data_IF_553650885096
#
_entry.id   IF_553650885096
#
_cell.length_a   1.000
_cell.length_b   1.000
_cell.length_c   1.000
_cell.angle_alpha   90.00
_cell.angle_beta   90.00
_cell.angle_gamma   90.00
#
_symmetry.space_group_name_H-M   'P 1'
#
loop_
_entity.id
_entity.type
_entity.pdbx_description
1 polymer ?
#
# COMPACT_ATOMS: atom_id res chain seq x y z
N UNK A 1 26.07 -8.05 2.69
CA UNK A 1 24.47 -7.62 3.16
C UNK A 1 24.13 -8.94 3.97
N UNK A 2 23.51 -8.67 4.64
CA UNK A 2 22.59 -9.50 5.40
C UNK A 2 21.32 -10.62 5.23
N UNK A 3 21.21 -11.37 4.93
CA UNK A 3 19.97 -11.93 4.22
C UNK A 3 18.73 -11.19 5.35
N UNK A 4 17.87 -10.20 4.62
CA UNK A 4 16.40 -10.44 4.96
C UNK A 4 15.65 -11.82 6.11
N UNK A 5 15.75 -11.55 6.95
CA UNK A 5 14.29 -12.21 7.79
C UNK A 5 13.15 -12.60 6.97
N UNK A 6 12.45 -13.59 7.65
CA UNK A 6 11.37 -13.93 6.50
C UNK A 6 10.24 -13.04 7.29
N UNK A 7 10.59 -12.63 8.37
CA UNK A 7 9.48 -11.27 9.03
C UNK A 7 9.77 -9.95 7.87
N UNK A 8 11.08 -9.75 7.63
CA UNK A 8 10.80 -8.59 6.36
C UNK A 8 10.51 -9.44 4.77
N UNK A 9 10.65 -9.46 4.82
CA UNK A 9 10.29 -10.70 3.49
C UNK A 9 8.82 -10.13 3.17
N UNK A 10 8.10 -11.00 4.57
CA UNK A 10 6.08 -10.30 4.14
C UNK A 10 5.92 -9.01 4.73
N UNK A 11 6.71 -8.47 5.46
CA UNK A 11 6.69 -6.81 5.13
C UNK A 11 6.66 -6.46 4.10
N UNK A 12 7.62 -6.72 3.34
CA UNK A 12 8.03 -6.56 1.87
C UNK A 12 6.89 -6.81 0.83
N UNK A 13 6.29 -8.04 1.17
CA UNK A 13 5.41 -8.41 0.42
C UNK A 13 4.01 -7.67 0.79
N UNK A 14 4.16 -7.33 1.46
CA UNK A 14 2.85 -6.39 2.01
C UNK A 14 2.55 -5.28 1.61
N UNK A 15 3.59 -4.42 1.80
CA UNK A 15 4.21 -3.09 1.18
C UNK A 15 3.90 -3.49 -0.58
N UNK A 16 3.77 -4.15 -0.90
CA UNK A 16 3.45 -4.66 -2.73
C UNK A 16 2.08 -4.79 -2.98
N UNK A 17 1.73 -5.37 -2.23
CA UNK A 17 0.51 -5.49 -2.16
C UNK A 17 -0.70 -4.45 -1.87
N UNK A 18 0.03 -3.53 -1.37
CA UNK A 18 -0.87 -2.22 -0.78
C UNK A 18 -0.27 -1.37 -1.46
N UNK A 19 0.69 -1.37 -2.21
CA UNK A 19 1.00 -0.32 -3.35
C UNK A 19 0.29 -0.36 -4.79
N UNK A 20 -0.48 -1.86 -4.95
CA UNK A 20 -0.94 -2.67 -5.89
C UNK A 20 -2.55 -2.25 -5.67
N UNK A 21 -2.99 -1.48 -4.56
CA UNK A 21 -4.04 -1.49 -3.77
C UNK A 21 -4.07 0.21 -4.37
N UNK A 22 -5.27 0.50 -5.53
CA UNK A 22 -5.65 1.68 -6.18
C UNK A 22 -6.53 2.49 -5.16
N UNK A 23 -5.03 3.41 -4.41
CA UNK A 23 -5.69 3.88 -2.91
C UNK A 23 -6.06 5.45 -3.93
N UNK A 24 -5.03 5.57 -4.25
CA UNK A 24 -5.85 6.59 -5.53
C UNK A 24 -6.53 6.58 -6.51
N UNK A 25 -7.37 7.03 -6.81
CA UNK A 25 -8.29 6.37 -7.93
C UNK A 25 -7.67 6.37 -9.25
N UNK A 26 -7.40 5.89 -10.14
CA UNK A 26 -7.32 6.09 -11.38
C UNK A 26 -8.04 6.92 -12.78
N UNK A 27 -9.30 6.77 -12.33
CA UNK A 27 -10.67 7.71 -13.13
C UNK A 27 -10.55 8.70 -12.65
N UNK A 28 -10.25 9.26 -11.36
CA UNK A 28 -10.56 10.62 -10.18
C UNK A 28 -9.59 10.49 -9.69
N UNK A 29 -8.13 11.36 -10.19
CA UNK A 29 -6.67 11.65 -9.11
C UNK A 29 -6.99 12.22 -8.20
N UNK A 30 -7.96 12.85 -8.01
CA UNK A 30 -8.29 13.51 -6.94
C UNK A 30 -8.75 13.12 -5.73
N UNK A 31 -9.09 11.90 -5.64
CA UNK A 31 -9.38 10.80 -4.69
C UNK A 31 -8.60 9.93 -3.98
N UNK A 32 -8.05 10.60 -3.16
CA UNK A 32 -7.15 9.90 -1.85
C UNK A 32 -7.74 9.18 -1.11
N UNK A 33 -7.80 7.53 -1.17
CA UNK A 33 -8.04 7.04 0.15
C UNK A 33 -7.41 6.61 1.09
N UNK A 34 -6.50 7.34 1.70
CA UNK A 34 -5.36 6.87 2.55
C UNK A 34 -5.58 6.74 4.20
N UNK A 35 -7.23 7.15 4.35
CA UNK A 35 -7.60 7.31 5.87
C UNK A 35 -9.09 6.51 5.92
N UNK A 36 -9.38 6.02 7.29
CA UNK A 36 -10.41 5.41 7.81
C UNK A 36 -10.44 3.90 6.47
N UNK A 37 -11.84 4.10 6.91
CA UNK A 37 -12.87 2.97 5.97
C UNK A 37 -12.20 2.72 4.95
N UNK A 38 -12.19 3.52 4.29
CA UNK A 38 -11.80 3.89 2.62
C UNK A 38 -10.78 3.32 2.10
N UNK A 39 -9.68 3.70 3.05
CA UNK A 39 -8.70 3.07 2.94
C UNK A 39 -8.06 1.20 2.95
N UNK A 40 -9.29 0.58 4.14
CA UNK A 40 -9.50 -0.31 4.12
C UNK A 40 -10.05 -1.01 3.40
N UNK A 41 -10.58 -0.33 3.16
CA UNK A 41 -11.51 -0.84 1.41
C UNK A 41 -10.81 -1.43 0.90
N UNK A 42 -9.52 -0.17 0.30
CA UNK A 42 -9.35 0.08 -1.02
C UNK A 42 -8.13 -1.21 -0.72
N UNK A 43 -7.68 -1.49 0.68
CA UNK A 43 -6.81 -2.60 0.45
C UNK A 43 -7.08 -4.09 0.89
N UNK A 44 -8.60 -4.06 0.75
CA UNK A 44 -9.17 -5.31 0.97
C UNK A 44 -9.47 -5.66 -0.39
N UNK A 45 -10.24 -4.78 -1.01
CA UNK A 45 -10.16 -4.61 -2.77
C UNK A 45 -9.37 -5.03 -3.36
N UNK A 46 -7.81 -4.53 -3.14
CA UNK A 46 -6.66 -4.71 -3.85
C UNK A 46 -6.18 -3.91 -4.74
N UNK A 47 -6.59 -4.69 -6.12
CA UNK A 47 -6.15 -4.67 -7.39
C UNK A 47 -7.05 -4.80 -8.61
N UNK A 48 -8.46 -5.36 -7.42
CA UNK A 48 -9.46 -6.10 -8.04
C UNK A 48 -9.41 -7.30 -9.05
N UNK A 49 -7.96 -8.11 -8.76
CA UNK A 49 -7.73 -9.35 -8.81
C UNK A 49 -7.17 -10.35 -7.51
N UNK A 50 -6.17 -10.79 -7.70
CA UNK A 50 -5.27 -11.32 -6.54
C UNK A 50 -4.44 -10.81 -5.85
N UNK A 51 -4.22 -9.72 -5.96
CA UNK A 51 -3.37 -8.92 -4.71
C UNK A 51 -4.40 -8.35 -3.98
N UNK A 52 -4.99 -8.71 -2.56
CA UNK A 52 -6.22 -8.31 -2.21
C UNK A 52 -5.23 -8.49 -0.36
N UNK A 53 -5.69 -7.74 0.56
CA UNK A 53 -5.66 -7.89 1.66
C UNK A 53 -6.62 -9.05 2.58
N UNK A 54 -6.71 -9.75 3.41
CA UNK A 54 -7.51 -10.44 3.90
C UNK A 54 -7.89 -9.23 5.03
N UNK A 55 -9.24 -8.96 5.48
CA UNK A 55 -9.14 -7.57 6.61
C UNK A 55 -8.48 -7.61 7.90
N UNK A 56 -8.00 -8.10 8.42
CA UNK A 56 -7.39 -8.44 9.46
C UNK A 56 -6.27 -8.03 9.54
N UNK A 57 -5.35 -8.38 8.38
CA UNK A 57 -4.23 -7.75 7.70
C UNK A 57 -4.17 -6.21 7.08
N UNK A 58 -5.44 -5.95 6.65
CA UNK A 58 -5.50 -4.83 6.17
C UNK A 58 -5.34 -4.02 7.51
N UNK A 59 -6.24 -4.14 8.72
CA UNK A 59 -6.63 -3.18 9.89
C UNK A 59 -5.31 -3.38 10.53
N UNK A 60 -4.16 -4.41 10.31
CA UNK A 60 -2.79 -4.36 10.94
C UNK A 60 -1.77 -3.81 10.12
N UNK A 61 -2.35 -3.77 8.80
CA UNK A 61 -1.16 -2.33 8.31
C UNK A 61 -1.36 -1.43 8.17
N UNK A 62 -3.32 -0.57 7.81
CA UNK A 62 -3.18 1.02 8.32
C UNK A 62 -3.12 0.78 9.65
N UNK A 63 -2.65 -0.21 10.53
CA UNK A 63 -1.81 0.62 12.19
C UNK A 63 -0.25 0.65 11.86
N UNK A 64 0.37 0.15 10.85
CA UNK A 64 1.38 -0.13 10.78
C UNK A 64 2.27 1.30 10.07
N UNK A 65 1.90 1.22 8.88
CA UNK A 65 1.57 1.75 7.67
C UNK A 65 1.01 3.06 7.42
N UNK A 66 1.37 4.31 6.77
CA UNK A 66 0.85 5.47 6.53
C UNK A 66 1.38 5.43 4.55
N UNK A 67 -0.35 5.60 4.08
CA UNK A 67 0.09 6.00 2.68
C UNK A 67 0.33 7.81 2.38
N UNK A 68 1.67 8.05 2.28
CA UNK A 68 1.84 9.56 2.12
C UNK A 68 1.35 10.11 0.47
N UNK A 69 1.27 9.68 -0.46
CA UNK A 69 1.76 9.47 -1.56
C UNK A 69 1.05 8.43 -2.68
N UNK A 70 0.50 7.98 -3.79
CA UNK A 70 0.48 7.14 -4.68
C UNK A 70 0.60 7.82 -5.84
N UNK A 71 1.52 7.45 -7.22
CA UNK A 71 1.36 8.10 -8.37
C UNK A 71 0.47 6.59 -9.07
N UNK A 72 -0.35 6.94 -9.33
CA UNK A 72 -1.32 5.86 -10.45
C UNK A 72 -0.71 5.38 -11.79
N UNK A 73 -0.46 4.32 -12.81
CA UNK A 73 0.06 4.27 -13.52
C UNK A 73 0.21 5.32 -14.40
N UNK A 74 1.14 5.79 -14.72
CA UNK A 74 1.30 6.69 -15.99
C UNK A 74 1.39 6.35 -18.02
N UNK A 75 1.32 6.89 -18.51
CA UNK A 75 1.91 6.37 -19.76
C UNK A 75 2.63 5.61 -20.01
N UNK A 76 3.74 6.05 -19.40
CA UNK A 76 5.44 5.46 -19.52
C UNK A 76 5.23 4.06 -18.63
N UNK A 77 4.15 3.15 -17.73
CA UNK A 77 4.18 2.45 -16.83
C UNK A 77 4.85 2.10 -16.04
N UNK A 78 5.09 3.33 -15.30
CA UNK A 78 5.21 3.59 -13.84
C UNK A 78 4.38 4.05 -13.32
N UNK A 79 3.96 3.27 -12.18
CA UNK A 79 3.67 3.52 -10.63
C UNK A 79 4.03 3.32 -9.05
N UNK A 80 3.85 4.11 -8.17
CA UNK A 80 4.66 3.90 -7.03
C UNK A 80 3.84 4.15 -5.74
N UNK A 81 3.81 4.08 -4.71
CA UNK A 81 3.43 4.32 -3.86
C UNK A 81 4.30 4.58 -2.88
N UNK A 82 4.48 6.01 -1.86
CA UNK A 82 5.56 6.06 -0.45
C UNK A 82 4.75 6.08 0.34
N UNK A 83 5.23 4.94 1.33
CA UNK A 83 4.82 4.69 2.86
C UNK A 83 5.71 4.86 3.15
N UNK A 84 4.69 5.56 4.90
CA UNK A 84 5.41 5.66 5.92
C UNK A 84 5.32 4.61 7.03
N UNK A 85 6.64 4.12 7.94
CA UNK A 85 6.17 3.57 8.69
C UNK A 85 5.40 4.84 10.20
N UNK A 86 4.76 4.10 10.96
CA UNK A 86 3.93 4.79 11.77
C UNK A 86 5.04 5.12 13.15
N UNK A 87 5.91 4.17 13.38
CA UNK A 87 6.49 3.58 14.86
C UNK A 87 7.78 3.99 14.18
N UNK A 88 8.28 3.71 13.26
CA UNK A 88 9.73 3.94 12.87
C UNK A 88 10.08 5.32 12.23
N UNK A 89 8.99 5.72 11.65
CA UNK A 89 8.81 7.19 10.73
C UNK A 89 9.98 7.15 9.60
N UNK A 90 10.46 5.89 9.06
CA UNK A 90 11.28 5.71 7.91
C UNK A 90 9.81 5.87 6.86
N UNK A 91 10.39 5.74 5.55
CA UNK A 91 10.01 6.18 4.54
C UNK A 91 10.29 5.57 3.18
N UNK A 92 8.86 4.18 3.19
CA UNK A 92 9.45 2.99 1.55
C UNK A 92 8.54 3.29 0.51
N UNK A 93 9.23 3.13 -0.68
CA UNK A 93 9.34 3.55 -2.15
C UNK A 93 8.59 2.18 -2.72
N UNK A 94 7.48 1.96 -2.90
CA UNK A 94 7.27 0.34 -3.19
C UNK A 94 6.81 0.51 -4.79
#
# INVERSE_FOLDING_TARGET
>A
MTAPTIAEYLSYANLQIAAESFIRDEQNPAVFRNQGQAFLDALTRGNDHSSRFVTTQADKFATEWEVLDQKANTKTGFSGTLFRNRDTRETVLS
#
